data_IF_714996148268
#
_entry.id   IF_714996148268
#
_cell.length_a   1.000
_cell.length_b   1.000
_cell.length_c   1.000
_cell.angle_alpha   90.00
_cell.angle_beta   90.00
_cell.angle_gamma   90.00
#
_symmetry.space_group_name_H-M   'P 1'
#
loop_
_entity.id
_entity.type
_entity.pdbx_description
1 polymer ?
#
# COMPACT_ATOMS: atom_id res chain seq x y z
N UNK A 1 4.58 -13.76 11.60
CA UNK A 1 4.34 -13.98 10.11
C UNK A 1 3.60 -12.38 9.49
N UNK A 2 3.69 -11.34 9.04
CA UNK A 2 3.57 -10.07 9.47
C UNK A 2 4.15 -9.20 10.17
N UNK A 3 5.68 -8.96 10.62
CA UNK A 3 6.01 -8.34 11.36
C UNK A 3 7.13 -7.03 10.90
N UNK A 4 6.51 -7.14 9.15
CA UNK A 4 7.40 -6.11 7.91
C UNK A 4 6.37 -4.98 7.77
N UNK A 5 6.46 -3.48 8.08
CA UNK A 5 5.50 -2.57 7.74
C UNK A 5 5.05 -2.82 6.32
N UNK A 6 5.94 -3.06 5.55
CA UNK A 6 6.04 -3.51 4.28
C UNK A 6 4.66 -4.69 3.82
N UNK A 7 4.82 -5.69 4.43
CA UNK A 7 3.69 -6.78 4.39
C UNK A 7 2.45 -6.14 4.77
N UNK A 8 2.65 -5.45 5.92
CA UNK A 8 1.25 -4.82 6.22
C UNK A 8 0.43 -3.59 5.22
N UNK A 9 1.67 -3.26 4.57
CA UNK A 9 1.19 -2.21 3.27
C UNK A 9 0.23 -2.82 2.15
N UNK A 10 0.96 -4.15 1.91
CA UNK A 10 0.29 -4.71 0.85
C UNK A 10 -0.75 -5.33 0.84
N UNK A 11 -0.85 -5.85 2.59
CA UNK A 11 -2.02 -7.30 2.46
C UNK A 11 -3.67 -5.78 2.76
N UNK A 12 -3.35 -4.73 2.94
CA UNK A 12 -4.20 -3.32 2.99
C UNK A 12 -4.46 -2.94 1.46
N UNK A 13 -3.71 -2.61 0.81
CA UNK A 13 -3.52 -2.44 -0.59
C UNK A 13 -4.09 -4.17 -1.37
N UNK A 14 -4.10 -5.23 -1.10
CA UNK A 14 -4.88 -6.82 -1.64
C UNK A 14 -6.58 -6.17 -1.19
N UNK A 15 -6.71 -6.21 0.16
CA UNK A 15 -8.08 -5.92 1.05
C UNK A 15 -9.11 -5.00 -0.33
N UNK A 16 -8.12 -3.99 -0.49
CA UNK A 16 -8.88 -2.57 -0.75
C UNK A 16 -9.58 -2.69 -2.36
N UNK A 17 -8.37 -3.23 -3.14
CA UNK A 17 -8.58 -3.69 -4.39
C UNK A 17 -9.55 -4.70 -4.83
N UNK A 18 -9.28 -5.84 -3.79
CA UNK A 18 -10.74 -7.05 -4.00
C UNK A 18 -11.79 -6.12 -3.68
N UNK A 19 -11.87 -5.10 -2.88
CA UNK A 19 -13.11 -4.53 -2.80
C UNK A 19 -14.08 -3.91 -3.97
N UNK A 20 -12.92 -2.87 -4.40
CA UNK A 20 -13.18 -2.41 -5.33
C UNK A 20 -13.72 -2.99 -6.83
N UNK A 21 -13.16 -4.26 -7.09
CA UNK A 21 -13.45 -5.34 -7.91
C UNK A 21 -15.11 -5.87 -7.64
N UNK A 22 -15.06 -6.23 -6.46
CA UNK A 22 -16.64 -6.47 -6.11
C UNK A 22 -16.87 -5.94 -6.09
N UNK A 23 -17.32 -4.52 -5.76
CA UNK A 23 -18.34 -3.50 -6.25
C UNK A 23 -18.34 -3.37 -8.12
N UNK A 24 -17.45 -3.73 -8.57
CA UNK A 24 -17.81 -3.28 -10.35
C UNK A 24 -18.31 -4.71 -10.45
N UNK A 25 -18.09 -5.99 -10.18
CA UNK A 25 -18.63 -7.00 -10.37
C UNK A 25 -20.04 -7.01 -9.91
N UNK A 26 -20.34 -6.60 -8.96
CA UNK A 26 -21.80 -6.52 -8.51
C UNK A 26 -22.75 -5.09 -9.17
N UNK A 27 -21.79 -4.74 -10.14
CA UNK A 27 -22.67 -3.36 -11.16
C UNK A 27 -23.15 -1.91 -9.95
N UNK A 28 -22.01 -1.79 -8.93
CA UNK A 28 -21.92 -0.36 -8.22
C UNK A 28 -20.94 0.48 -8.49
N UNK A 29 -20.16 0.00 -9.37
CA UNK A 29 -19.31 0.57 -9.84
C UNK A 29 -18.89 0.69 -11.64
N UNK A 30 -18.37 1.46 -12.21
CA UNK A 30 -18.43 1.65 -13.51
C UNK A 30 -16.99 1.32 -14.10
N UNK A 31 -16.24 0.48 -14.94
CA UNK A 31 -14.76 0.50 -15.09
C UNK A 31 -14.09 1.57 -14.90
N UNK A 32 -14.09 2.75 -15.10
CA UNK A 32 -13.16 4.23 -15.22
C UNK A 32 -13.27 4.40 -13.88
N UNK A 33 -14.20 4.36 -13.11
CA UNK A 33 -14.30 4.53 -11.56
C UNK A 33 -13.53 3.72 -10.83
N UNK A 34 -13.88 2.31 -11.14
CA UNK A 34 -12.96 0.97 -10.28
C UNK A 34 -11.24 1.32 -11.10
N UNK A 35 -10.89 1.57 -11.92
CA UNK A 35 -9.76 1.94 -12.32
C UNK A 35 -8.52 3.21 -11.39
N UNK A 36 -9.44 4.37 -11.21
CA UNK A 36 -9.28 5.12 -10.60
C UNK A 36 -9.00 5.15 -9.18
N UNK A 37 -9.69 4.21 -8.54
CA UNK A 37 -9.59 3.66 -7.23
C UNK A 37 -8.73 2.98 -6.85
N UNK A 38 -8.31 1.84 -7.82
CA UNK A 38 -7.10 0.93 -7.96
C UNK A 38 -5.99 1.77 -7.74
N UNK A 39 -5.91 2.95 -9.12
CA UNK A 39 -4.59 3.81 -8.95
C UNK A 39 -4.19 4.44 -8.27
N UNK A 40 -5.30 4.85 -7.57
CA UNK A 40 -5.01 5.72 -6.36
C UNK A 40 -4.40 4.79 -4.69
N UNK A 41 -4.89 3.88 -4.94
CA UNK A 41 -4.33 2.60 -3.88
C UNK A 41 -2.77 1.98 -4.42
N UNK A 42 -2.88 2.32 -5.36
CA UNK A 42 -0.99 2.09 -5.71
C UNK A 42 -0.17 3.03 -5.40
N UNK A 43 -0.76 4.27 -6.03
CA UNK A 43 0.01 5.65 -5.51
C UNK A 43 -0.06 5.63 -3.78
N UNK A 44 -0.78 4.83 -2.83
CA UNK A 44 -0.72 5.07 -1.45
C UNK A 44 0.08 3.98 -1.10
N UNK A 45 0.33 3.10 -1.70
CA UNK A 45 0.78 1.95 -1.47
C UNK A 45 2.37 1.71 -1.61
N UNK A 46 2.88 2.60 -2.78
CA UNK A 46 4.21 3.40 -3.51
C UNK A 46 5.08 4.63 -2.38
N UNK A 47 3.98 5.32 -1.95
CA UNK A 47 4.11 6.15 -0.29
C UNK A 47 4.49 5.47 0.30
N UNK A 48 3.70 4.31 1.09
CA UNK A 48 4.27 3.70 2.12
C UNK A 48 5.31 2.71 2.29
N UNK A 49 5.49 1.86 0.82
CA UNK A 49 7.18 1.30 0.44
C UNK A 49 7.94 2.27 0.47
N UNK A 50 7.78 3.98 -0.22
CA UNK A 50 9.13 4.29 0.00
C UNK A 50 9.34 5.23 1.17
N UNK A 51 8.13 5.51 2.47
CA UNK A 51 8.00 5.54 4.09
C UNK A 51 8.57 4.71 4.61
N UNK A 52 8.74 3.59 4.52
CA UNK A 52 8.79 2.06 5.12
C UNK A 52 10.52 2.05 4.75
N UNK A 53 10.62 2.49 3.44
CA UNK A 53 12.37 2.46 3.33
C UNK A 53 13.46 3.32 3.73
N UNK A 54 12.43 4.81 3.95
CA UNK A 54 13.42 5.61 4.55
C UNK A 54 13.54 5.67 6.00
N UNK A 55 12.47 4.92 6.98
CA UNK A 55 12.67 4.62 8.47
C UNK A 55 13.78 3.83 8.51
N UNK A 56 14.36 2.74 7.39
CA UNK A 56 14.80 1.57 7.98
C UNK A 56 15.96 2.46 7.33
N UNK A 57 16.61 3.32 7.03
CA UNK A 57 17.94 4.03 6.62
C UNK A 57 18.17 5.10 7.98
N UNK A 58 16.75 5.21 8.80
CA UNK A 58 17.25 6.54 9.49
C UNK A 58 17.95 5.71 11.07
N UNK A 59 17.69 4.34 11.17
CA UNK A 59 17.97 3.56 12.33
C UNK A 59 19.54 3.05 12.33
N UNK A 60 19.75 2.94 10.78
CA UNK A 60 21.60 2.82 10.54
C UNK A 60 22.59 4.10 10.87
N UNK A 61 22.09 5.42 10.96
CA UNK A 61 22.72 6.23 10.93
C UNK A 61 22.89 6.93 12.45
N UNK A 62 22.65 5.65 13.30
CA UNK A 62 22.07 6.49 14.90
C UNK A 62 23.06 5.68 15.00
N UNK A 63 24.07 4.44 15.31
CA UNK A 63 24.82 3.68 15.87
C UNK A 63 26.62 4.13 15.43
N UNK A 64 27.02 5.07 15.05
CA UNK A 64 28.17 5.43 14.45
C UNK A 64 28.85 6.32 15.31
N UNK A 65 28.63 6.41 16.56
CA UNK A 65 29.23 7.25 17.50
C UNK A 65 29.48 6.52 18.41
N UNK A 66 30.80 5.71 18.65
CA UNK A 66 31.16 5.46 19.90
C UNK A 66 33.03 6.25 20.13
#
# INVERSE_FOLDING_TARGET
>A
MTDDPSDAAVERFLDRAESALDSYDQGYADADATLATIRTHVDELAASVEDSSAEDSVAEDSDAEE
#
